data_IF_014394515492
#
_entry.id   IF_014394515492
#
_cell.length_a   1.000
_cell.length_b   1.000
_cell.length_c   1.000
_cell.angle_alpha   90.00
_cell.angle_beta   90.00
_cell.angle_gamma   90.00
#
_symmetry.space_group_name_H-M   'P 1'
#
loop_
_entity.id
_entity.type
_entity.pdbx_description
1 polymer ?
#
# COMPACT_ATOMS: atom_id res chain seq x y z
N UNK A 1 30.52 26.75 -6.50
CA UNK A 1 30.98 25.51 -7.32
C UNK A 1 31.08 26.99 -8.61
N UNK A 2 32.30 26.91 -8.43
CA UNK A 2 33.09 27.58 -10.30
C UNK A 2 32.70 27.01 -11.30
N UNK A 3 31.97 27.34 -11.99
CA UNK A 3 31.55 26.17 -13.28
C UNK A 3 30.31 25.67 -13.07
N UNK A 4 29.88 25.81 -14.54
CA UNK A 4 28.49 24.54 -14.82
C UNK A 4 28.49 22.99 -14.55
N UNK A 5 28.67 22.87 -13.57
CA UNK A 5 29.06 21.22 -13.00
C UNK A 5 28.13 21.06 -11.75
N UNK A 6 27.23 20.44 -12.38
CA UNK A 6 26.41 19.94 -11.56
C UNK A 6 26.39 18.08 -11.12
N UNK A 7 25.95 18.46 -9.95
CA UNK A 7 26.52 16.78 -9.22
C UNK A 7 25.13 16.20 -9.10
N UNK A 8 25.21 15.32 -9.60
CA UNK A 8 23.84 13.71 -9.68
C UNK A 8 24.32 13.19 -8.75
N UNK A 9 23.34 13.40 -7.86
CA UNK A 9 23.08 12.05 -7.29
C UNK A 9 22.45 10.92 -7.79
N UNK A 10 22.86 9.11 -8.13
CA UNK A 10 21.97 8.33 -8.70
C UNK A 10 21.62 7.53 -7.70
N UNK A 11 20.48 7.24 -7.55
CA UNK A 11 19.92 6.20 -6.55
C UNK A 11 19.92 5.14 -6.85
N UNK A 12 20.89 4.21 -6.16
CA UNK A 12 21.17 2.89 -6.77
C UNK A 12 19.25 1.85 -5.72
N UNK A 13 18.79 1.65 -7.07
CA UNK A 13 17.35 1.16 -6.87
C UNK A 13 17.72 -0.33 -6.70
N UNK A 14 17.44 -1.03 -5.94
CA UNK A 14 17.46 -2.75 -5.37
C UNK A 14 16.07 -2.91 -5.70
N UNK A 15 15.58 -3.05 -7.55
CA UNK A 15 13.89 -3.94 -7.44
C UNK A 15 14.37 -5.01 -6.88
N UNK A 16 13.05 -5.09 -6.69
CA UNK A 16 12.43 -6.22 -5.58
C UNK A 16 13.42 -7.07 -4.73
N UNK A 17 14.08 -5.64 -4.04
CA UNK A 17 14.97 -6.32 -3.14
C UNK A 17 14.23 -6.77 -1.77
N UNK A 18 12.98 -6.62 -1.63
CA UNK A 18 12.01 -7.39 -0.17
C UNK A 18 11.42 -8.62 -0.62
N UNK A 19 11.35 -9.30 0.45
CA UNK A 19 10.48 -10.60 0.08
C UNK A 19 8.68 -10.41 -0.28
N UNK A 20 8.51 -8.97 -0.40
CA UNK A 20 7.19 -8.37 -0.80
C UNK A 20 7.25 -7.57 -2.21
N UNK A 21 8.64 -7.88 -2.92
CA UNK A 21 8.78 -7.25 -4.21
C UNK A 21 9.11 -5.96 -4.04
N UNK A 22 8.89 -5.43 -2.99
CA UNK A 22 9.12 -3.59 -3.02
C UNK A 22 10.46 -3.82 -3.47
N UNK A 23 10.49 -2.39 -3.60
CA UNK A 23 11.96 -1.66 -4.61
C UNK A 23 12.84 -1.73 -3.31
N UNK A 24 13.96 -1.20 -2.83
CA UNK A 24 14.73 -0.44 -1.88
C UNK A 24 15.90 0.04 -2.28
N UNK A 25 15.51 1.55 -2.06
CA UNK A 25 16.70 2.26 -2.09
C UNK A 25 16.94 3.21 -0.39
N UNK A 26 18.18 3.06 -0.24
CA UNK A 26 19.15 3.18 0.72
C UNK A 26 19.18 4.47 1.55
N UNK A 27 18.94 5.50 0.44
CA UNK A 27 19.58 7.04 0.67
C UNK A 27 17.93 7.49 0.64
N UNK A 28 17.12 7.39 -0.40
CA UNK A 28 16.19 7.91 -0.66
C UNK A 28 14.71 7.13 0.21
N UNK A 29 14.55 6.46 1.43
CA UNK A 29 13.65 6.17 1.68
C UNK A 29 13.32 7.37 3.03
N UNK A 30 14.31 7.91 3.46
CA UNK A 30 13.91 8.97 4.15
C UNK A 30 13.68 10.00 4.04
N UNK A 31 13.63 10.04 2.98
CA UNK A 31 12.61 10.98 2.28
C UNK A 31 11.06 10.73 2.03
N UNK A 32 10.62 9.81 2.62
CA UNK A 32 9.40 9.25 2.75
C UNK A 32 8.69 9.99 3.84
N UNK A 33 9.43 10.36 4.60
CA UNK A 33 8.77 10.91 6.50
C UNK A 33 7.74 12.48 5.82
N UNK A 34 6.74 12.55 5.76
CA UNK A 34 6.13 13.72 5.58
C UNK A 34 5.49 14.66 7.06
N UNK A 35 6.00 14.20 7.97
CA UNK A 35 5.67 14.87 8.96
C UNK A 35 7.29 15.59 9.82
N UNK A 36 6.56 16.94 9.99
CA UNK A 36 7.71 17.91 9.75
C UNK A 36 8.79 17.83 11.03
N UNK A 37 8.33 17.24 11.99
CA UNK A 37 9.73 16.90 13.26
C UNK A 37 10.03 15.23 12.96
N UNK A 38 9.89 14.60 11.89
CA UNK A 38 10.90 13.71 11.86
C UNK A 38 11.89 13.90 10.39
N UNK A 39 12.98 13.48 10.87
CA UNK A 39 14.63 13.81 10.24
C UNK A 39 14.16 12.91 8.62
N UNK A 40 14.66 13.98 8.02
CA UNK A 40 14.51 13.86 6.03
C UNK A 40 13.29 14.44 5.95
N UNK A 41 12.47 14.80 6.42
CA UNK A 41 11.22 15.64 5.76
C UNK A 41 11.43 16.76 4.99
N UNK A 42 13.15 17.59 5.16
CA UNK A 42 13.23 18.50 4.42
C UNK A 42 14.26 18.05 3.44
N UNK A 43 14.86 16.44 3.17
CA UNK A 43 15.40 16.39 2.24
C UNK A 43 14.87 16.43 0.58
N UNK A 44 13.53 16.12 0.87
CA UNK A 44 12.69 16.19 -0.52
C UNK A 44 13.01 17.83 -0.97
N UNK A 45 12.86 18.66 -1.04
CA UNK A 45 12.97 20.25 -0.78
C UNK A 45 14.67 20.75 -1.81
N UNK A 46 15.48 19.43 -1.22
CA UNK A 46 17.11 19.72 -1.72
C UNK A 46 17.51 18.85 -2.80
N UNK A 47 16.72 18.03 -3.49
CA UNK A 47 16.37 18.01 -4.91
C UNK A 47 15.74 18.45 -5.68
N UNK A 48 17.03 18.77 -6.72
CA UNK A 48 16.58 19.89 -8.02
C UNK A 48 16.98 19.39 -9.10
N UNK A 49 16.34 19.99 -10.08
CA UNK A 49 16.81 19.85 -11.13
C UNK A 49 17.78 20.51 -12.06
N UNK A 50 18.31 20.60 -13.12
CA UNK A 50 18.81 22.11 -13.51
C UNK A 50 18.09 22.40 -14.24
N UNK A 51 18.58 23.93 -14.57
CA UNK A 51 17.71 24.94 -15.35
C UNK A 51 17.06 24.45 -16.43
N UNK A 52 16.11 24.78 -17.00
CA UNK A 52 15.07 24.53 -18.10
C UNK A 52 14.35 23.31 -17.52
N UNK A 53 14.79 22.55 -16.78
CA UNK A 53 13.80 21.26 -16.38
C UNK A 53 12.91 21.32 -14.90
N UNK A 54 12.04 20.59 -14.48
CA UNK A 54 11.43 19.96 -13.62
C UNK A 54 11.07 18.70 -13.21
N UNK A 55 10.42 18.62 -11.86
CA UNK A 55 10.54 16.96 -11.57
C UNK A 55 9.12 17.39 -11.60
N UNK A 56 8.56 15.96 -12.08
CA UNK A 56 7.18 15.47 -12.01
C UNK A 56 7.01 14.40 -11.28
N UNK A 57 6.14 14.69 -10.11
CA UNK A 57 6.12 13.54 -9.18
C UNK A 57 4.69 12.91 -8.92
N UNK A 58 4.40 12.06 -9.06
CA UNK A 58 3.13 10.90 -8.85
C UNK A 58 3.17 10.04 -7.60
N UNK A 59 2.28 10.13 -6.95
CA UNK A 59 1.78 9.40 -5.55
C UNK A 59 0.67 8.55 -5.62
N UNK A 60 0.07 7.31 -5.56
CA UNK A 60 -0.83 6.71 -5.04
C UNK A 60 -1.86 6.61 -3.88
N UNK A 61 -2.68 7.38 -4.18
CA UNK A 61 -3.49 7.73 -2.88
C UNK A 61 -4.22 6.29 -2.26
N UNK A 62 -3.58 6.20 -0.99
CA UNK A 62 -4.01 4.64 -0.68
C UNK A 62 -3.90 3.67 -1.75
N UNK A 63 -3.20 3.40 -2.27
CA UNK A 63 -2.73 2.40 -3.09
C UNK A 63 -2.95 0.88 -2.38
N UNK A 64 -2.31 0.61 -1.00
CA UNK A 64 -3.17 -0.61 -0.52
C UNK A 64 -4.52 -0.58 -0.31
N UNK A 65 -5.28 -0.05 -0.29
CA UNK A 65 -7.20 0.24 0.29
C UNK A 65 -7.66 0.02 -1.14
N UNK A 66 -7.17 0.41 -2.25
CA UNK A 66 -7.58 0.56 -3.57
C UNK A 66 -7.10 -0.76 -4.05
N UNK A 67 -6.24 -1.37 -4.11
CA UNK A 67 -6.06 -3.27 -4.56
C UNK A 67 -7.01 -4.31 -3.60
N UNK A 68 -7.08 -3.58 -2.63
CA UNK A 68 -8.03 -4.59 -1.23
C UNK A 68 -9.42 -4.36 -1.83
N UNK A 69 -9.62 -3.08 -2.43
CA UNK A 69 -10.93 -2.87 -2.87
C UNK A 69 -11.25 -3.71 -4.34
N UNK A 70 -10.12 -3.76 -4.64
CA UNK A 70 -10.61 -4.48 -6.05
C UNK A 70 -10.20 -5.79 -5.83
N UNK A 71 -9.72 -6.87 -4.89
CA UNK A 71 -10.10 -8.12 -4.39
C UNK A 71 -11.18 -8.44 -3.55
N UNK A 72 -11.55 -7.44 -3.15
CA UNK A 72 -13.23 -7.63 -2.37
C UNK A 72 -13.64 -8.00 -3.46
N UNK A 73 -14.29 -6.36 -4.24
CA UNK A 73 -15.09 -6.68 -6.07
C UNK A 73 -15.03 -7.85 -6.76
N UNK A 74 -13.16 -8.44 -6.91
CA UNK A 74 -13.12 -9.79 -7.31
C UNK A 74 -13.62 -10.87 -6.60
N UNK A 75 -13.99 -10.85 -5.43
CA UNK A 75 -14.45 -11.96 -5.06
C UNK A 75 -15.87 -12.16 -4.94
N UNK A 76 -16.53 -11.07 -4.68
CA UNK A 76 -17.95 -10.23 -4.81
C UNK A 76 -18.94 -10.80 -5.80
N UNK A 77 -18.70 -10.19 -6.90
CA UNK A 77 -19.00 -10.06 -8.62
C UNK A 77 -18.56 -9.71 -9.47
N UNK A 78 -17.05 -9.47 -9.36
CA UNK A 78 -16.04 -9.43 -10.58
C UNK A 78 -16.39 -8.07 -11.26
N UNK A 79 -17.20 -7.07 -10.80
CA UNK A 79 -16.78 -5.47 -11.19
C UNK A 79 -16.17 -4.42 -10.39
N UNK A 80 -15.95 -3.25 -10.69
CA UNK A 80 -15.65 -2.24 -9.66
C UNK A 80 -17.02 -2.14 -8.91
N UNK A 81 -16.62 -1.80 -7.56
CA UNK A 81 -17.97 -1.55 -6.60
C UNK A 81 -18.69 -2.54 -6.32
N UNK A 82 -18.77 -3.78 -6.51
CA UNK A 82 -19.30 -5.11 -6.56
C UNK A 82 -19.45 -4.93 -4.40
N UNK A 83 -18.21 -4.35 -3.54
CA UNK A 83 -18.14 -4.73 -2.48
C UNK A 83 -18.62 -3.23 -1.41
N UNK A 84 -18.53 -4.00 -0.51
CA UNK A 84 -19.10 -2.39 0.39
C UNK A 84 -17.49 -1.68 0.59
N UNK A 85 -16.45 -2.86 1.08
CA UNK A 85 -14.89 -2.36 0.69
C UNK A 85 -14.96 -1.09 -0.37
N UNK A 86 -15.36 -1.45 -1.50
CA UNK A 86 -15.34 -0.46 -2.59
C UNK A 86 -16.27 0.24 -2.07
N UNK A 87 -17.18 0.65 -1.89
CA UNK A 87 -17.89 2.11 -1.46
C UNK A 87 -17.41 2.74 -0.82
N UNK A 88 -16.43 2.46 0.24
CA UNK A 88 -15.67 3.18 1.08
C UNK A 88 -14.55 3.87 1.03
N UNK A 89 -14.16 3.20 -0.61
CA UNK A 89 -12.41 3.61 -1.07
C UNK A 89 -13.09 4.35 -2.00
N UNK A 90 -13.91 3.83 -2.90
CA UNK A 90 -14.26 4.77 -4.02
C UNK A 90 -14.92 6.07 -3.71
N UNK A 91 -16.23 5.59 -3.11
CA UNK A 91 -17.24 6.97 -2.83
C UNK A 91 -16.86 7.41 -1.20
N UNK A 92 -15.78 7.12 -0.31
CA UNK A 92 -16.29 7.68 0.88
C UNK A 92 -15.28 8.99 0.93
N UNK A 93 -15.54 10.38 2.01
CA UNK A 93 -15.37 10.93 1.98
C UNK A 93 -14.27 11.60 3.76
N UNK A 94 -13.20 11.65 3.66
CA UNK A 94 -13.04 12.15 4.92
C UNK A 94 -13.29 13.35 5.66
N UNK A 95 -13.58 13.87 4.65
CA UNK A 95 -14.38 15.14 5.21
C UNK A 95 -15.72 15.36 5.55
N UNK A 96 -16.94 14.23 4.94
CA UNK A 96 -17.97 13.55 5.47
C UNK A 96 -17.43 12.60 6.74
N UNK A 97 -16.31 11.88 7.01
CA UNK A 97 -16.48 10.86 7.83
C UNK A 97 -16.87 9.23 7.27
N UNK A 98 -16.81 9.23 6.04
CA UNK A 98 -17.36 7.83 5.01
C UNK A 98 -16.33 7.24 4.83
N UNK A 99 -15.25 7.60 4.66
CA UNK A 99 -14.27 6.48 4.00
C UNK A 99 -13.75 5.87 5.05
N UNK A 100 -13.41 4.69 4.47
CA UNK A 100 -12.45 3.09 5.15
C UNK A 100 -12.24 3.38 6.50
N UNK A 101 -11.62 4.36 6.84
CA UNK A 101 -11.22 4.94 8.20
C UNK A 101 -12.15 4.91 9.26
N UNK A 102 -12.70 6.33 8.64
CA UNK A 102 -13.67 6.83 9.39
C UNK A 102 -14.74 5.70 9.80
N UNK A 103 -14.82 4.73 8.67
CA UNK A 103 -16.26 3.54 9.42
C UNK A 103 -15.67 2.94 10.15
N UNK A 104 -14.17 2.34 10.12
CA UNK A 104 -13.81 1.36 11.14
C UNK A 104 -13.69 2.27 12.52
N UNK A 105 -12.94 3.43 12.54
CA UNK A 105 -13.82 4.36 13.83
C UNK A 105 -14.80 4.78 14.33
N UNK A 106 -16.08 4.63 13.36
CA UNK A 106 -16.91 4.15 14.61
C UNK A 106 -17.73 3.42 14.68
N UNK A 107 -16.92 2.41 14.06
CA UNK A 107 -17.48 0.95 14.21
C UNK A 107 -16.93 0.14 15.72
N UNK A 108 -15.77 0.91 15.94
CA UNK A 108 -14.66 0.82 17.61
C UNK A 108 -14.69 1.64 18.23
N UNK A 109 -15.03 2.92 17.65
CA UNK A 109 -15.56 3.70 18.96
C UNK A 109 -13.80 4.31 19.34
N UNK A 110 -13.19 4.53 18.29
CA UNK A 110 -11.28 5.11 18.34
C UNK A 110 -11.21 6.28 17.37
N UNK A 111 -10.45 7.31 17.62
CA UNK A 111 -10.17 7.91 16.81
C UNK A 111 -9.76 7.75 15.22
N UNK A 112 -9.80 8.33 14.11
CA UNK A 112 -9.71 8.04 13.08
C UNK A 112 -8.10 7.71 12.74
N UNK A 113 -7.17 8.23 12.83
CA UNK A 113 -5.72 8.30 13.14
C UNK A 113 -5.45 6.90 13.41
N UNK A 114 -5.82 6.51 14.90
CA UNK A 114 -5.80 5.20 15.65
C UNK A 114 -6.34 4.20 14.57
N UNK A 115 -7.50 4.10 13.57
CA UNK A 115 -8.25 3.28 12.81
C UNK A 115 -7.36 2.91 11.57
N UNK A 116 -6.96 4.33 11.63
CA UNK A 116 -6.32 4.21 9.70
C UNK A 116 -4.76 2.97 10.40
N UNK A 117 -4.40 2.82 11.50
CA UNK A 117 -3.26 2.39 12.11
C UNK A 117 -3.37 0.94 12.07
N UNK A 118 -4.83 0.48 12.97
CA UNK A 118 -5.63 -0.60 12.74
C UNK A 118 -6.14 -1.16 11.96
N UNK A 119 -5.99 -0.70 11.04
CA UNK A 119 -6.66 -1.15 9.32
C UNK A 119 -5.52 -1.78 8.16
N UNK A 120 -4.65 -0.87 8.24
CA UNK A 120 -3.45 -1.47 7.27
C UNK A 120 -3.07 -2.24 8.29
N UNK A 121 -2.75 -2.77 9.62
CA UNK A 121 -2.52 -3.58 10.61
C UNK A 121 -3.41 -4.79 10.35
N UNK A 122 -4.38 -4.84 10.27
CA UNK A 122 -5.49 -6.07 9.61
C UNK A 122 -5.32 -6.15 8.38
N UNK A 123 -5.35 -5.09 7.45
CA UNK A 123 -4.75 -5.38 6.10
C UNK A 123 -3.28 -6.16 5.72
N UNK A 124 -2.57 -6.31 6.34
CA UNK A 124 -1.25 -6.84 6.26
C UNK A 124 -1.46 -7.86 7.04
N UNK A 125 -2.51 -8.49 8.03
CA UNK A 125 -2.80 -10.26 8.33
C UNK A 125 -2.43 -9.76 10.47
N UNK A 126 -2.74 -9.17 10.23
CA UNK A 126 -2.52 -8.68 11.95
C UNK A 126 -3.54 -9.64 12.82
N UNK A 127 -3.46 -10.21 14.52
CA UNK A 127 -3.98 -11.22 15.17
C UNK A 127 -4.76 -10.03 16.11
N UNK A 128 -5.32 -10.18 16.94
CA UNK A 128 -6.08 -9.75 17.95
C UNK A 128 -4.50 -9.00 18.82
N UNK A 129 -3.52 -9.85 19.15
CA UNK A 129 -2.58 -8.75 20.20
C UNK A 129 -2.15 -7.57 19.19
N UNK A 130 -1.82 -7.68 18.13
CA UNK A 130 -1.17 -6.29 17.42
C UNK A 130 -2.03 -5.29 17.20
N UNK A 131 -3.22 -5.45 16.95
CA UNK A 131 -4.37 -4.42 17.03
C UNK A 131 -4.32 -3.92 17.99
N UNK A 132 -4.55 -5.10 18.99
CA UNK A 132 -4.45 -4.31 20.71
C UNK A 132 -3.31 -3.48 20.85
N UNK A 133 -1.83 -3.85 20.35
CA UNK A 133 -0.71 -2.49 20.73
C UNK A 133 -1.12 -1.66 19.62
N UNK A 134 -1.71 -1.76 18.64
CA UNK A 134 -1.92 -0.63 17.74
C UNK A 134 -2.48 0.34 18.43
N UNK A 135 -3.30 -0.31 18.97
CA UNK A 135 -4.78 0.93 19.68
C UNK A 135 -4.41 1.46 21.23
N UNK A 136 -3.18 0.55 21.70
CA UNK A 136 -2.59 0.85 23.09
C UNK A 136 -1.85 2.02 22.81
N UNK A 137 -0.60 2.26 21.69
CA UNK A 137 -0.24 3.66 21.55
C UNK A 137 -1.01 4.97 21.86
N UNK A 138 -2.00 4.75 21.54
CA UNK A 138 -2.76 5.73 22.01
C UNK A 138 -3.52 6.37 23.28
N UNK A 139 -4.01 5.00 23.72
CA UNK A 139 -5.38 4.55 23.95
C UNK A 139 -4.42 3.69 25.76
N UNK A 140 -3.31 4.27 26.50
CA UNK A 140 -2.31 3.82 27.30
C UNK A 140 -2.95 3.60 28.73
N UNK A 141 -4.31 3.93 28.95
CA UNK A 141 -4.75 4.00 30.27
C UNK A 141 -5.65 2.89 30.12
N UNK A 142 -5.98 1.94 29.04
CA UNK A 142 -6.69 1.00 28.89
C UNK A 142 -6.31 -0.41 29.19
N UNK A 143 -7.23 -1.49 30.25
CA UNK A 143 -7.12 -2.83 30.70
C UNK A 143 -6.54 -3.55 29.11
N UNK A 144 -6.02 -4.52 29.59
CA UNK A 144 -5.49 -5.44 28.75
C UNK A 144 -6.85 -6.07 28.30
N UNK A 145 -8.10 -6.20 28.86
CA UNK A 145 -9.38 -6.64 28.49
C UNK A 145 -10.05 -5.65 27.41
N UNK A 146 -10.04 -4.51 27.83
CA UNK A 146 -10.65 -3.30 26.60
C UNK A 146 -10.03 -3.11 25.61
N UNK A 147 -8.37 -3.38 25.44
CA UNK A 147 -7.72 -3.39 24.09
C UNK A 147 -8.19 -4.80 23.29
N UNK A 148 -8.38 -5.75 24.35
CA UNK A 148 -8.61 -7.21 23.35
C UNK A 148 -10.20 -7.20 22.96
N UNK A 149 -10.95 -6.45 23.56
CA UNK A 149 -12.35 -6.27 22.79
C UNK A 149 -12.52 -5.31 22.13
N UNK A 150 -11.95 -3.98 21.71
CA UNK A 150 -11.40 -3.65 20.30
C UNK A 150 -11.44 -4.08 19.35
N UNK A 151 -10.03 -4.62 19.56
CA UNK A 151 -9.57 -5.35 18.31
C UNK A 151 -10.60 -6.38 18.36
N UNK A 152 -11.17 -7.07 18.77
CA UNK A 152 -11.85 -7.92 18.32
C UNK A 152 -13.31 -7.48 17.71
N UNK A 153 -14.19 -6.60 17.87
CA UNK A 153 -15.15 -5.45 17.34
C UNK A 153 -14.30 -5.12 16.16
N UNK A 154 -13.08 -4.34 16.01
CA UNK A 154 -12.07 -4.07 14.54
C UNK A 154 -12.73 -5.57 14.00
N UNK A 155 -11.64 -7.06 13.98
CA UNK A 155 -12.18 -7.97 13.57
C UNK A 155 -13.40 -8.22 12.91
N UNK A 156 -14.44 -8.36 13.57
CA UNK A 156 -15.80 -8.86 13.44
C UNK A 156 -16.34 -7.27 12.28
N UNK A 157 -16.40 -6.14 12.52
CA UNK A 157 -16.63 -4.87 11.49
C UNK A 157 -15.71 -5.55 10.51
N UNK A 158 -14.51 -5.92 10.12
CA UNK A 158 -13.36 -5.85 8.90
C UNK A 158 -14.14 -7.41 8.45
N UNK A 159 -13.56 -8.27 8.93
CA UNK A 159 -13.76 -9.83 8.65
C UNK A 159 -14.78 -10.53 8.66
N UNK A 160 -15.44 -9.96 9.85
CA UNK A 160 -17.20 -10.58 10.15
C UNK A 160 -16.59 -12.09 10.46
N UNK A 161 -17.23 -13.23 10.12
CA UNK A 161 -17.11 -14.78 10.98
C UNK A 161 -16.61 -15.99 9.94
N UNK A 162 -15.97 -16.98 10.20
CA UNK A 162 -15.50 -17.84 9.52
C UNK A 162 -17.22 -18.06 9.13
N UNK A 163 -17.43 -18.48 8.10
CA UNK A 163 -18.36 -20.02 7.83
C UNK A 163 -17.99 -21.58 7.54
N UNK A 164 -18.74 -22.43 7.59
CA UNK A 164 -18.23 -23.75 7.90
C UNK A 164 -17.37 -24.23 6.95
N UNK A 165 -17.22 -23.58 5.15
CA UNK A 165 -16.50 -23.70 4.57
C UNK A 165 -14.38 -22.87 4.68
N UNK A 166 -14.78 -22.31 6.21
CA UNK A 166 -13.57 -21.48 6.39
C UNK A 166 -13.17 -20.34 5.68
N UNK A 167 -14.32 -19.20 4.63
CA UNK A 167 -14.46 -18.17 4.65
C UNK A 167 -15.21 -17.38 5.19
N UNK A 168 -14.65 -16.06 4.99
CA UNK A 168 -15.24 -14.77 5.92
C UNK A 168 -16.38 -14.48 5.11
N UNK A 169 -17.38 -13.92 5.97
CA UNK A 169 -18.79 -13.78 6.09
C UNK A 169 -19.39 -12.29 6.64
N UNK A 170 -20.26 -11.21 6.49
CA UNK A 170 -20.90 -10.23 7.29
C UNK A 170 -19.55 -9.09 7.44
N UNK A 171 -18.53 -9.45 7.79
CA UNK A 171 -17.30 -8.19 7.35
C UNK A 171 -17.49 -7.34 6.21
N UNK A 172 -17.25 -6.02 6.70
CA UNK A 172 -17.08 -4.97 5.07
C UNK A 172 -15.79 -5.08 4.29
N UNK A 173 -14.89 -6.00 4.60
CA UNK A 173 -13.66 -6.41 4.22
C UNK A 173 -13.93 -7.92 3.69
N UNK A 174 -14.58 -8.79 4.06
CA UNK A 174 -14.80 -10.40 4.03
C UNK A 174 -14.31 -10.47 2.50
N UNK A 175 -14.66 -10.06 1.87
CA UNK A 175 -14.15 -10.59 0.29
C UNK A 175 -12.82 -10.47 0.17
N UNK A 176 -11.84 -9.40 0.10
CA UNK A 176 -10.93 -8.75 0.01
C UNK A 176 -10.13 -10.20 1.28
N UNK A 177 -10.45 -10.48 2.24
CA UNK A 177 -9.61 -11.58 3.21
C UNK A 177 -9.84 -12.84 2.71
N UNK A 178 -11.25 -13.28 2.19
CA UNK A 178 -10.99 -14.50 1.08
C UNK A 178 -10.02 -14.73 0.34
N UNK A 179 -10.13 -13.62 -0.65
CA UNK A 179 -9.13 -13.68 -1.94
C UNK A 179 -7.71 -13.87 -1.90
N UNK A 180 -7.30 -12.73 -0.37
CA UNK A 180 -5.72 -12.69 -0.38
C UNK A 180 -5.30 -14.52 0.01
N UNK A 181 -6.57 -14.91 1.27
CA UNK A 181 -6.17 -15.98 1.85
C UNK A 181 -6.07 -17.27 0.39
N UNK A 182 -7.36 -17.48 -0.38
CA UNK A 182 -7.42 -17.72 -1.76
C UNK A 182 -5.79 -18.10 -2.05
N UNK A 183 -5.41 -16.62 -2.64
CA UNK A 183 -3.94 -16.31 -3.57
C UNK A 183 -2.76 -17.13 -2.43
N UNK A 184 -2.54 -16.65 -1.12
CA UNK A 184 -1.53 -16.75 -0.32
C UNK A 184 -1.54 -18.04 0.02
N UNK A 185 -2.54 -18.34 0.19
CA UNK A 185 -2.97 -20.25 0.84
C UNK A 185 -3.08 -21.18 0.55
N UNK A 186 -3.66 -21.25 -0.39
CA UNK A 186 -4.41 -22.55 -0.96
C UNK A 186 -3.49 -22.76 -2.36
N UNK A 187 -2.87 -22.08 -2.62
CA UNK A 187 -2.08 -22.53 -4.16
C UNK A 187 -0.43 -23.07 -3.37
N UNK A 188 0.17 -23.91 -4.22
CA UNK A 188 1.19 -24.77 -4.44
C UNK A 188 2.14 -23.30 -4.32
N UNK A 189 2.31 -22.67 -5.51
CA UNK A 189 2.87 -21.39 -5.79
C UNK A 189 2.20 -20.25 -5.72
N UNK A 190 1.85 -19.46 -4.96
CA UNK A 190 1.19 -18.06 -4.71
C UNK A 190 1.47 -17.20 -5.63
N UNK A 191 0.66 -17.27 -6.65
CA UNK A 191 0.81 -15.87 -7.74
C UNK A 191 -0.11 -14.72 -7.95
N UNK A 192 0.13 -13.70 -8.12
CA UNK A 192 -0.42 -12.51 -8.14
C UNK A 192 -1.76 -12.55 -9.50
N UNK A 193 -2.83 -11.86 -9.42
CA UNK A 193 -3.32 -12.10 -10.65
C UNK A 193 -3.22 -11.54 -11.67
N UNK A 194 -2.71 -9.78 -10.98
CA UNK A 194 -1.95 -8.96 -12.29
C UNK A 194 -1.01 -9.63 -12.73
N UNK A 195 -0.06 -9.27 -13.36
CA UNK A 195 0.86 -9.25 -13.97
C UNK A 195 1.81 -10.97 -13.40
N UNK A 196 0.94 -11.76 -13.01
CA UNK A 196 1.58 -12.80 -12.59
C UNK A 196 2.58 -13.55 -11.33
N UNK A 197 3.32 -12.27 -10.93
CA UNK A 197 4.18 -11.90 -9.82
C UNK A 197 3.91 -13.82 -9.21
N UNK A 198 5.12 -13.86 -9.06
CA UNK A 198 5.47 -15.34 -8.13
C UNK A 198 5.63 -15.19 -6.59
N UNK A 199 5.00 -15.94 -5.86
CA UNK A 199 5.44 -15.42 -4.22
C UNK A 199 7.07 -15.60 -4.15
N UNK A 200 7.84 -14.71 -3.22
CA UNK A 200 9.05 -14.85 -2.87
C UNK A 200 9.55 -16.96 -2.55
N UNK A 201 10.89 -17.73 -2.88
CA UNK A 201 10.97 -18.61 -2.59
C UNK A 201 11.27 -18.94 -1.25
N UNK A 202 11.68 -17.78 -0.24
CA UNK A 202 11.47 -18.00 0.84
C UNK A 202 10.69 -17.72 1.47
N UNK A 203 9.09 -17.37 1.08
CA UNK A 203 7.44 -17.50 1.59
C UNK A 203 6.82 -18.74 1.09
N UNK A 204 7.60 -19.55 0.14
CA UNK A 204 6.46 -20.56 -0.64
C UNK A 204 6.15 -21.57 0.40
N UNK A 205 5.01 -22.00 0.48
CA UNK A 205 4.20 -23.38 1.44
C UNK A 205 5.36 -23.99 1.91
N UNK A 206 6.35 -24.88 0.34
CA UNK A 206 7.70 -25.78 0.75
C UNK A 206 8.98 -25.13 1.19
N UNK A 207 8.78 -23.62 1.78
CA UNK A 207 9.70 -23.69 2.57
C UNK A 207 9.93 -23.64 3.89
N UNK A 208 8.25 -22.83 4.14
CA UNK A 208 7.84 -22.78 5.32
C UNK A 208 6.94 -23.19 6.02
N UNK A 209 6.51 -24.45 5.29
CA UNK A 209 4.64 -24.79 6.15
C UNK A 209 4.06 -24.29 5.52
N UNK A 210 3.43 -24.01 7.57
CA UNK A 210 2.50 -23.42 8.06
C UNK A 210 2.91 -22.25 8.62
N UNK A 211 4.08 -21.65 8.93
CA UNK A 211 4.62 -20.48 9.18
C UNK A 211 4.13 -19.46 8.26
N UNK A 212 4.57 -18.26 8.55
CA UNK A 212 5.16 -16.87 8.14
C UNK A 212 3.43 -16.30 7.12
N UNK A 213 2.09 -16.72 8.02
CA UNK A 213 0.86 -16.77 7.19
C UNK A 213 0.57 -15.31 7.19
N UNK A 214 0.85 -14.61 8.03
CA UNK A 214 1.07 -13.09 8.16
C UNK A 214 1.63 -12.82 7.14
N UNK A 215 3.01 -12.92 6.93
CA UNK A 215 3.74 -12.57 5.67
C UNK A 215 3.35 -12.94 4.46
N UNK A 216 2.82 -13.86 4.05
CA UNK A 216 2.31 -14.62 3.03
C UNK A 216 0.86 -13.54 2.63
N UNK A 217 -0.20 -13.21 3.51
CA UNK A 217 -1.09 -12.67 3.58
C UNK A 217 -0.74 -11.08 3.14
N UNK A 218 0.47 -10.42 3.69
CA UNK A 218 1.06 -9.25 3.51
C UNK A 218 1.40 -9.19 1.81
N UNK A 219 2.43 -9.76 1.49
CA UNK A 219 2.59 -9.94 0.58
C UNK A 219 1.71 -10.14 -0.92
N UNK A 220 0.73 -10.08 -0.59
CA UNK A 220 -0.60 -9.76 -1.75
C UNK A 220 -0.74 -8.57 -2.10
N UNK A 221 -1.17 -7.95 -0.97
CA UNK A 221 -0.74 -6.50 -1.53
C UNK A 221 0.05 -5.74 -1.68
N UNK A 222 0.98 -6.16 -0.56
CA UNK A 222 2.24 -5.35 -1.27
C UNK A 222 3.05 -5.26 -2.33
N UNK A 223 3.20 -6.43 -3.19
CA UNK A 223 3.60 -7.03 -4.08
C UNK A 223 2.76 -7.02 -5.45
N UNK A 224 1.38 -6.67 -5.09
CA UNK A 224 0.48 -6.05 -6.30
C UNK A 224 0.89 -4.51 -5.92
N UNK A 225 0.58 -3.82 -5.38
CA UNK A 225 1.77 -2.80 -5.28
C UNK A 225 2.85 -2.33 -6.15
N UNK A 226 3.88 -3.61 -6.07
CA UNK A 226 4.91 -3.65 -6.94
C UNK A 226 4.42 -3.27 -8.17
N UNK A 227 3.57 -4.40 -8.42
CA UNK A 227 3.16 -4.70 -9.82
C UNK A 227 2.51 -3.69 -10.64
N UNK A 228 1.69 -2.41 -9.93
CA UNK A 228 1.06 -1.41 -10.05
C UNK A 228 1.78 -0.69 -10.40
N UNK A 229 2.80 -0.22 -9.75
CA UNK A 229 3.99 0.71 -9.78
C UNK A 229 4.39 0.31 -10.89
N UNK A 230 4.80 -0.84 -11.27
CA UNK A 230 5.56 -1.34 -12.81
C UNK A 230 4.73 -1.21 -13.91
N UNK A 231 3.55 -0.89 -13.90
CA UNK A 231 2.66 -0.89 -15.02
C UNK A 231 2.44 0.68 -15.12
N UNK A 232 2.63 1.60 -14.02
CA UNK A 232 2.83 2.93 -14.34
C UNK A 232 4.44 3.54 -14.47
N UNK A 233 4.95 2.83 -14.23
CA UNK A 233 6.39 3.15 -14.88
C UNK A 233 6.61 3.18 -16.38
N UNK A 234 5.94 1.85 -16.99
CA UNK A 234 6.25 0.94 -17.80
C UNK A 234 5.16 1.80 -18.99
N UNK A 235 4.27 2.42 -18.17
CA UNK A 235 3.10 3.21 -19.35
C UNK A 235 3.57 4.97 -19.24
N UNK A 236 4.05 5.43 -18.27
CA UNK A 236 4.49 6.44 -18.45
C UNK A 236 5.46 6.93 -19.37
N UNK A 237 6.67 5.61 -19.60
CA UNK A 237 8.07 5.40 -20.50
C UNK A 237 7.43 5.55 -21.75
N UNK A 238 6.46 4.46 -21.91
CA UNK A 238 5.91 4.34 -23.19
C UNK A 238 4.87 6.07 -23.86
N UNK A 239 4.36 6.47 -23.04
CA UNK A 239 3.46 8.01 -23.09
C UNK A 239 4.23 8.81 -23.62
N UNK A 240 5.72 8.79 -22.83
CA UNK A 240 6.49 9.66 -23.07
C UNK A 240 7.12 9.77 -24.93
N UNK A 241 7.34 8.58 -25.03
CA UNK A 241 8.06 8.13 -26.19
C UNK A 241 6.84 8.52 -27.49
N UNK A 242 5.81 7.84 -27.28
CA UNK A 242 4.45 8.04 -28.21
C UNK A 242 4.35 9.91 -28.64
N UNK A 243 4.40 10.60 -27.44
CA UNK A 243 4.28 11.80 -27.67
C UNK A 243 5.61 12.66 -27.69
N UNK A 244 6.72 11.99 -27.40
CA UNK A 244 7.84 12.92 -28.17
C UNK A 244 8.45 13.58 -26.46
N UNK A 245 7.87 13.05 -25.90
CA UNK A 245 8.16 14.19 -24.39
C UNK A 245 9.54 13.51 -23.89
N UNK A 246 10.58 14.04 -23.78
CA UNK A 246 11.84 13.68 -23.34
C UNK A 246 12.38 13.71 -21.65
N UNK A 247 10.94 12.87 -21.03
CA UNK A 247 11.10 12.61 -19.30
C UNK A 247 12.37 11.71 -19.57
N UNK A 248 12.64 12.00 -18.17
CA UNK A 248 13.68 10.66 -17.62
C UNK A 248 12.84 10.35 -15.98
N UNK A 249 13.31 8.87 -15.95
CA UNK A 249 13.09 8.41 -14.66
C UNK A 249 14.06 9.01 -13.55
N UNK A 250 13.86 9.38 -12.72
CA UNK A 250 14.75 9.92 -11.31
C UNK A 250 14.70 8.30 -10.12
N UNK A 251 13.51 8.23 -9.84
CA UNK A 251 13.49 7.25 -8.92
C UNK A 251 12.01 6.99 -8.58
N UNK A 252 11.43 5.58 -7.95
CA UNK A 252 10.58 5.46 -7.10
C UNK A 252 10.41 5.35 -5.71
N UNK A 253 9.61 5.44 -4.95
CA UNK A 253 10.06 5.24 -3.44
C UNK A 253 8.27 4.79 -3.20
N UNK A 254 8.22 3.50 -3.01
CA UNK A 254 7.24 2.53 -2.52
C UNK A 254 5.86 2.83 -3.58
N UNK A 255 5.12 3.86 -3.94
CA UNK A 255 4.22 4.38 -4.81
C UNK A 255 4.48 5.36 -5.45
N UNK A 256 4.98 5.90 -4.82
CA UNK A 256 5.44 7.58 -5.32
C UNK A 256 6.76 7.87 -6.50
N UNK A 257 6.43 8.05 -7.70
CA UNK A 257 7.33 8.24 -8.77
C UNK A 257 7.98 9.47 -9.17
N UNK A 258 9.18 9.60 -9.48
CA UNK A 258 9.52 10.93 -10.32
C UNK A 258 10.35 10.76 -11.52
N UNK A 259 9.90 11.89 -12.00
CA UNK A 259 10.63 12.12 -13.42
C UNK A 259 10.89 13.37 -13.71
N UNK A 260 12.25 13.58 -14.35
CA UNK A 260 12.53 14.73 -14.78
C UNK A 260 12.30 15.09 -16.19
N UNK A 261 11.64 16.32 -16.57
CA UNK A 261 10.94 16.17 -17.54
C UNK A 261 11.44 17.95 -18.21
N UNK A 262 11.70 18.26 -19.33
CA UNK A 262 12.10 19.73 -19.59
C UNK A 262 10.60 20.72 -19.37
N UNK A 263 10.59 21.87 -19.09
CA UNK A 263 9.93 22.85 -18.14
C UNK A 263 8.68 23.08 -19.20
N UNK A 264 8.90 23.17 -20.70
CA UNK A 264 7.78 23.13 -21.88
C UNK A 264 6.90 22.20 -21.69
N UNK A 265 7.29 20.65 -21.22
CA UNK A 265 6.42 19.31 -21.28
C UNK A 265 5.89 18.97 -19.74
N UNK A 266 6.49 20.05 -19.09
CA UNK A 266 6.00 19.50 -17.67
C UNK A 266 4.64 19.24 -17.21
N UNK A 267 4.07 20.06 -17.74
CA UNK A 267 2.04 20.06 -17.79
C UNK A 267 1.62 19.16 -18.42
N UNK A 268 2.17 18.67 -19.34
CA UNK A 268 1.76 17.67 -20.84
C UNK A 268 1.99 16.20 -20.00
N UNK A 269 3.40 16.17 -19.76
CA UNK A 269 3.54 14.89 -18.85
C UNK A 269 2.68 14.37 -17.10
N UNK A 270 2.28 15.62 -16.59
CA UNK A 270 1.40 15.49 -15.62
C UNK A 270 0.19 14.58 -15.74
#
# INVERSE_FOLDING_TARGET
PEGDTWQVSMPEIVAHGTVTRRTVESLMVTMCATKPHRVGTELKTRVQCPPGWKIVGADFDGQELQIASIYADAWEGGFIGASPMSHTVLSGSKEKGTDAHSALANAVSIDRDTAKGVGFAMLYGAGVRTIGNTIKRKFKDRSPGELRQYANQALGFKKGRKNPDGFYEGGSDSGCYNYMERIALRTRVPTLPGLGTKISTALRPAAVGSDFHTGRINWTIQSSGAEMLAILLTSSHWLARKFKIPAQFILSIHDETWFMVPEKYAEQFA
#
